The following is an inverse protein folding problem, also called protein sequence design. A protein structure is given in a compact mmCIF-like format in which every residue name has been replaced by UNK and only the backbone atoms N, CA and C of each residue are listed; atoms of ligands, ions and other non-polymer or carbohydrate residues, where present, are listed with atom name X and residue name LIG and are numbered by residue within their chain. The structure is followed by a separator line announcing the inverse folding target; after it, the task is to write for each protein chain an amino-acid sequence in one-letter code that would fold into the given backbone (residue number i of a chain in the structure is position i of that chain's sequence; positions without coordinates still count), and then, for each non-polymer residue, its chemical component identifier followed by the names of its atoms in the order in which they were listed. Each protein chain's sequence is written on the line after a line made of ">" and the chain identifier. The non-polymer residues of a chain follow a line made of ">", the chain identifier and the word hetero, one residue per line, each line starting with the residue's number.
data_IF_262742194252
#
_entry.id   IF_262742194252
#
_cell.length_a   1.000
_cell.length_b   1.000
_cell.length_c   1.000
_cell.angle_alpha   90.00
_cell.angle_beta   90.00
_cell.angle_gamma   90.00
#
_symmetry.space_group_name_H-M   'P 1'
#
loop_
_entity.id
_entity.type
_entity.pdbx_description
1 polymer ?
#
# COMPACT_ATOMS: atom_id res chain seq x y z
N UNK A 1 -13.74 8.84 -35.86
CA UNK A 1 -14.46 9.39 -34.62
C UNK A 1 -14.00 8.35 -33.43
N UNK A 2 -13.33 8.40 -32.40
CA UNK A 2 -12.64 7.21 -31.80
C UNK A 2 -13.78 6.72 -30.46
N UNK A 3 -13.98 5.64 -30.81
CA UNK A 3 -14.76 4.50 -29.64
C UNK A 3 -14.05 4.19 -28.50
N UNK A 4 -14.72 4.51 -27.27
CA UNK A 4 -14.32 4.40 -26.37
C UNK A 4 -14.92 3.43 -25.24
N UNK A 5 -14.45 2.26 -24.41
CA UNK A 5 -15.34 1.08 -24.05
C UNK A 5 -14.73 1.15 -22.89
N UNK A 6 -15.53 1.48 -21.43
CA UNK A 6 -14.60 1.92 -20.73
C UNK A 6 -15.10 0.44 -19.75
N UNK A 7 -14.22 -0.05 -18.75
CA UNK A 7 -14.42 -0.95 -18.02
C UNK A 7 -15.18 -0.66 -16.92
N UNK A 8 -15.18 -1.40 -16.05
CA UNK A 8 -15.80 -1.39 -14.05
C UNK A 8 -14.53 -0.72 -13.39
N UNK A 9 -13.31 -0.79 -13.59
CA UNK A 9 -12.35 -0.27 -12.80
C UNK A 9 -12.02 1.49 -13.30
N UNK A 10 -11.84 1.74 -14.63
CA UNK A 10 -12.02 3.15 -15.42
C UNK A 10 -13.18 4.12 -14.63
N UNK A 11 -14.41 3.40 -14.53
CA UNK A 11 -15.58 4.47 -13.69
C UNK A 11 -15.39 3.97 -12.57
N UNK A 12 -15.18 3.36 -11.91
CA UNK A 12 -14.63 3.19 -10.29
C UNK A 12 -13.89 4.67 -9.71
N UNK A 13 -12.83 4.12 -10.47
CA UNK A 13 -11.45 5.16 -10.35
C UNK A 13 -11.79 6.79 -10.61
N UNK A 14 -12.80 6.95 -11.32
CA UNK A 14 -13.26 7.92 -12.31
C UNK A 14 -12.17 8.55 -12.98
N UNK A 15 -11.49 7.99 -13.85
CA UNK A 15 -10.36 8.29 -14.60
C UNK A 15 -11.37 8.61 -16.00
N UNK A 16 -12.24 7.55 -16.01
CA UNK A 16 -13.17 8.19 -17.26
C UNK A 16 -13.63 9.39 -17.52
N UNK A 17 -14.09 10.02 -16.33
CA UNK A 17 -14.53 11.76 -15.89
C UNK A 17 -13.56 12.40 -16.52
N UNK A 18 -12.62 12.29 -15.39
CA UNK A 18 -11.15 13.08 -15.67
C UNK A 18 -10.77 12.90 -17.50
N UNK A 19 -10.96 11.73 -18.20
CA UNK A 19 -10.56 11.29 -19.58
C UNK A 19 -12.00 12.56 -20.24
N UNK A 20 -13.14 12.80 -19.78
CA UNK A 20 -13.74 13.64 -20.74
C UNK A 20 -13.58 14.85 -20.71
N UNK A 21 -13.04 15.47 -19.40
CA UNK A 21 -12.72 16.43 -18.67
C UNK A 21 -11.56 17.50 -19.71
N UNK A 22 -10.48 16.31 -19.50
CA UNK A 22 -9.20 16.96 -19.82
C UNK A 22 -8.81 16.76 -21.60
N UNK A 23 -9.99 16.17 -22.14
CA UNK A 23 -9.58 16.01 -23.78
C UNK A 23 -10.73 17.25 -24.27
N UNK A 24 -10.36 17.77 -26.10
CA UNK A 24 -11.20 18.58 -26.85
C UNK A 24 -11.58 17.11 -27.63
N UNK A 25 -12.97 16.80 -26.61
CA UNK A 25 -13.64 15.01 -27.28
C UNK A 25 -14.86 15.67 -28.37
N UNK A 26 -14.19 16.97 -29.29
CA UNK A 26 -15.05 16.66 -30.66
C UNK A 26 -15.67 15.49 -31.09
N UNK A 27 -14.87 14.58 -31.09
CA UNK A 27 -14.41 13.51 -31.96
C UNK A 27 -15.08 11.91 -31.41
N UNK A 28 -15.47 11.61 -30.27
CA UNK A 28 -15.65 10.44 -29.29
C UNK A 28 -16.86 9.86 -29.14
N UNK A 29 -17.03 8.36 -29.61
CA UNK A 29 -18.25 8.14 -28.56
C UNK A 29 -17.65 7.13 -27.47
N UNK A 30 -18.55 7.06 -26.47
CA UNK A 30 -18.13 6.05 -25.04
C UNK A 30 -19.23 4.88 -25.09
N UNK A 31 -18.55 4.35 -25.11
CA UNK A 31 -19.60 2.58 -25.04
C UNK A 31 -19.76 2.33 -24.09
N UNK A 32 -20.88 2.19 -23.29
CA UNK A 32 -20.44 1.64 -22.19
C UNK A 32 -21.02 0.49 -21.64
N UNK A 33 -20.59 -0.88 -22.29
CA UNK A 33 -20.62 -2.37 -21.75
C UNK A 33 -22.13 -2.49 -20.14
N UNK A 34 -22.98 -3.18 -20.94
CA UNK A 34 -24.02 -3.41 -20.14
C UNK A 34 -23.47 -4.28 -19.17
N UNK A 35 -22.70 -5.06 -18.93
CA UNK A 35 -21.90 -5.84 -18.23
C UNK A 35 -21.41 -5.20 -16.70
N UNK A 36 -20.68 -3.55 -17.27
CA UNK A 36 -20.83 -2.68 -16.37
C UNK A 36 -21.04 -2.23 -14.94
N UNK A 37 -22.63 -1.81 -16.00
CA UNK A 37 -23.64 -1.46 -15.26
C UNK A 37 -24.01 -2.26 -14.36
N UNK A 38 -24.77 -3.44 -14.39
CA UNK A 38 -25.00 -5.29 -14.13
C UNK A 38 -24.29 -5.25 -12.75
N UNK A 39 -22.80 -5.18 -12.98
CA UNK A 39 -21.67 -5.47 -12.00
C UNK A 39 -22.50 -4.29 -11.20
N UNK A 40 -22.07 -2.64 -11.07
CA UNK A 40 -21.56 -1.76 -10.20
C UNK A 40 -23.11 -2.46 -9.53
N UNK A 41 -24.50 -1.79 -9.91
CA UNK A 41 -25.87 -2.68 -9.78
C UNK A 41 -25.85 -3.63 -8.36
N UNK A 42 -25.21 -4.65 -8.60
CA UNK A 42 -24.80 -5.86 -7.95
C UNK A 42 -24.42 -5.94 -6.54
N UNK A 43 -23.28 -4.62 -6.68
CA UNK A 43 -21.91 -4.01 -6.07
C UNK A 43 -23.12 -3.65 -5.03
N UNK A 44 -24.00 -2.68 -5.30
CA UNK A 44 -24.83 -1.29 -5.13
C UNK A 44 -25.86 -2.36 -4.24
N UNK A 45 -26.60 -3.00 -4.81
CA UNK A 45 -27.37 -3.90 -4.08
C UNK A 45 -27.27 -4.86 -3.01
N UNK A 46 -25.63 -5.00 -2.79
CA UNK A 46 -25.07 -5.83 -1.76
C UNK A 46 -24.83 -4.60 -0.30
N UNK A 47 -24.98 -3.70 -0.79
CA UNK A 47 -24.60 -2.21 0.36
C UNK A 47 -23.21 -2.00 0.22
N UNK A 48 -22.52 -1.92 -0.55
CA UNK A 48 -21.23 -2.17 -1.44
C UNK A 48 -21.47 -0.84 -1.38
N UNK A 49 -20.76 0.49 -1.46
CA UNK A 49 -19.93 2.08 -1.26
C UNK A 49 -19.59 1.70 -2.80
N UNK A 50 -18.37 1.24 -3.30
CA UNK A 50 -17.97 0.78 -4.78
C UNK A 50 -18.84 1.02 -5.72
N UNK A 51 -20.02 0.10 -5.51
CA UNK A 51 -21.33 0.14 -6.45
C UNK A 51 -22.00 1.02 -6.83
N UNK A 52 -22.12 1.53 -5.71
CA UNK A 52 -23.09 3.08 -5.71
C UNK A 52 -22.35 4.19 -6.12
N UNK A 53 -20.91 4.54 -5.53
CA UNK A 53 -19.51 5.32 -6.23
C UNK A 53 -19.70 5.15 -8.10
N UNK A 54 -19.48 4.26 -8.36
CA UNK A 54 -19.65 3.93 -9.75
C UNK A 54 -21.13 3.89 -10.85
N UNK A 55 -22.29 3.76 -9.77
CA UNK A 55 -23.38 4.68 -10.69
C UNK A 55 -23.15 5.86 -10.78
N UNK A 56 -22.93 6.40 -9.56
CA UNK A 56 -22.94 8.30 -9.73
C UNK A 56 -22.31 8.52 -10.59
N UNK A 57 -20.52 7.94 -10.69
CA UNK A 57 -19.62 8.18 -11.49
C UNK A 57 -20.63 8.25 -12.76
N UNK A 58 -21.20 7.39 -13.21
CA UNK A 58 -22.09 7.07 -14.80
C UNK A 58 -22.93 8.24 -15.08
N UNK A 59 -23.31 8.47 -13.96
CA UNK A 59 -24.87 9.64 -14.04
C UNK A 59 -23.89 11.09 -14.35
N UNK A 60 -23.03 10.83 -13.64
CA UNK A 60 -21.76 12.48 -13.83
C UNK A 60 -21.93 12.12 -15.43
N UNK A 61 -21.20 11.47 -15.99
CA UNK A 61 -20.43 11.26 -17.25
C UNK A 61 -21.07 11.17 -18.06
N UNK A 62 -22.54 10.88 -17.77
CA UNK A 62 -23.71 11.35 -18.74
C UNK A 62 -23.97 13.03 -18.77
N UNK A 63 -24.15 13.70 -17.97
CA UNK A 63 -24.25 14.86 -17.88
C UNK A 63 -23.32 15.95 -18.61
N UNK A 64 -21.67 15.09 -18.00
CA UNK A 64 -21.08 16.15 -18.65
C UNK A 64 -20.57 15.65 -20.03
N UNK A 65 -20.98 14.60 -20.53
CA UNK A 65 -20.82 14.41 -21.81
C UNK A 65 -21.76 14.86 -22.85
N UNK A 66 -22.73 15.39 -22.22
CA UNK A 66 -24.45 15.93 -22.62
C UNK A 66 -23.83 17.62 -23.25
N UNK A 67 -23.20 17.82 -21.94
CA UNK A 67 -22.68 19.61 -22.28
C UNK A 67 -21.41 19.75 -22.96
N UNK A 68 -20.59 18.64 -23.12
CA UNK A 68 -19.33 18.34 -24.35
C UNK A 68 -19.84 18.50 -25.48
N UNK A 69 -21.42 17.25 -25.87
CA UNK A 69 -21.59 16.99 -26.94
C UNK A 69 -20.91 15.73 -27.49
N UNK A 70 -20.25 15.07 -26.51
CA UNK A 70 -20.13 13.39 -26.59
C UNK A 70 -21.10 12.57 -26.64
N UNK A 71 -21.06 11.59 -27.59
CA UNK A 71 -22.30 10.47 -27.28
C UNK A 71 -21.96 9.41 -26.59
N UNK A 72 -23.06 9.16 -25.54
CA UNK A 72 -22.40 8.00 -24.62
C UNK A 72 -23.59 7.00 -24.90
N UNK A 73 -23.44 6.05 -25.26
CA UNK A 73 -24.07 4.56 -25.47
C UNK A 73 -23.78 3.52 -24.80
N UNK A 74 -25.08 2.39 -24.49
CA UNK A 74 -24.54 1.43 -23.51
C UNK A 74 -24.91 0.66 -24.81
N UNK A 75 -24.12 -0.73 -24.36
CA UNK A 75 -23.54 -1.80 -25.64
C UNK A 75 -23.47 -3.27 -24.77
N UNK A 76 -23.41 -4.47 -25.69
CA UNK A 76 -23.27 -5.42 -25.30
C UNK A 76 -24.64 -6.75 -24.36
N UNK A 77 -23.90 -7.58 -24.16
CA UNK A 77 -24.82 -8.42 -23.41
C UNK A 77 -25.03 -8.48 -21.69
N UNK A 78 -26.51 -8.46 -21.18
CA UNK A 78 -26.36 -8.43 -19.67
C UNK A 78 -25.79 -9.98 -19.32
N UNK A 79 -24.84 -9.68 -18.56
CA UNK A 79 -24.51 -11.25 -17.66
C UNK A 79 -25.35 -12.19 -17.10
N UNK A 80 -25.39 -13.24 -17.87
CA UNK A 80 -25.89 -14.85 -17.37
C UNK A 80 -26.34 -14.92 -15.85
N UNK A 81 -26.35 -15.83 -15.15
CA UNK A 81 -26.54 -16.54 -13.65
C UNK A 81 -25.52 -17.14 -13.72
N UNK A 82 -25.15 -17.87 -15.16
CA UNK A 82 -24.00 -18.66 -14.79
C UNK A 82 -22.81 -17.53 -15.00
N UNK A 83 -22.42 -16.82 -15.96
CA UNK A 83 -21.63 -15.51 -15.86
C UNK A 83 -21.17 -14.86 -14.74
N UNK A 84 -22.50 -14.67 -14.00
CA UNK A 84 -22.31 -14.39 -12.52
C UNK A 84 -21.94 -15.37 -11.35
N UNK A 85 -22.24 -16.30 -11.86
CA UNK A 85 -21.33 -17.45 -10.70
C UNK A 85 -19.82 -17.23 -11.25
N UNK A 86 -19.54 -17.14 -12.55
CA UNK A 86 -17.95 -17.33 -13.21
C UNK A 86 -17.34 -15.95 -12.61
N UNK A 87 -18.25 -14.61 -11.82
CA UNK A 87 -17.59 -13.59 -12.22
C UNK A 87 -15.92 -13.63 -11.31
N UNK A 88 -15.99 -14.20 -10.30
CA UNK A 88 -14.52 -14.98 -9.77
C UNK A 88 -13.50 -15.23 -10.52
N UNK A 89 -13.80 -15.49 -11.82
CA UNK A 89 -13.34 -16.05 -12.97
C UNK A 89 -12.95 -15.44 -14.15
N UNK A 90 -13.06 -13.83 -13.69
CA UNK A 90 -13.05 -12.69 -15.03
C UNK A 90 -13.91 -12.79 -15.85
N UNK A 91 -15.27 -13.55 -15.98
CA UNK A 91 -16.20 -13.35 -17.00
C UNK A 91 -16.94 -11.96 -17.26
N UNK A 92 -16.93 -11.38 -16.36
CA UNK A 92 -17.54 -10.15 -16.42
C UNK A 92 -16.43 -9.26 -17.78
N UNK A 93 -15.03 -9.63 -17.78
CA UNK A 93 -14.30 -8.21 -18.44
C UNK A 93 -14.34 -9.24 -19.41
N UNK A 94 -14.41 -10.28 -19.74
CA UNK A 94 -14.50 -10.66 -21.42
C UNK A 94 -15.54 -10.40 -21.99
N UNK A 95 -16.76 -10.29 -21.35
CA UNK A 95 -17.85 -9.62 -21.59
C UNK A 95 -17.73 -8.14 -22.05
N UNK A 96 -17.14 -7.15 -21.35
CA UNK A 96 -16.30 -6.04 -21.62
C UNK A 96 -15.76 -6.08 -22.97
N UNK A 97 -14.25 -6.83 -23.26
CA UNK A 97 -13.86 -7.16 -23.97
C UNK A 97 -14.20 -7.41 -25.42
N UNK A 98 -15.01 -8.36 -25.44
CA UNK A 98 -15.98 -8.79 -26.60
C UNK A 98 -17.08 -7.33 -27.23
N UNK A 99 -17.03 -6.58 -26.24
CA UNK A 99 -17.80 -5.30 -26.75
C UNK A 99 -17.12 -4.39 -27.52
N UNK A 100 -15.77 -4.25 -26.89
CA UNK A 100 -14.84 -3.46 -27.24
C UNK A 100 -14.19 -4.70 -28.97
N UNK A 101 -14.07 -5.66 -28.83
CA UNK A 101 -13.73 -6.20 -30.42
C UNK A 101 -15.19 -6.12 -30.64
N UNK A 102 -16.34 -5.63 -30.56
CA UNK A 102 -17.25 -5.85 -31.82
C UNK A 102 -17.68 -4.57 -32.43
N UNK A 103 -17.48 -3.57 -31.28
CA UNK A 103 -17.47 -2.11 -31.63
C UNK A 103 -16.10 -1.79 -32.63
N UNK A 104 -15.26 -2.52 -32.83
CA UNK A 104 -13.98 -1.82 -32.98
C UNK A 104 -13.01 -0.87 -32.33
N UNK A 105 -13.67 -0.72 -31.18
CA UNK A 105 -13.01 0.61 -30.07
C UNK A 105 -12.19 0.06 -29.01
N UNK A 106 -11.42 1.30 -28.22
CA UNK A 106 -10.17 1.18 -27.50
C UNK A 106 -10.89 0.82 -26.40
N UNK A 107 -10.16 -0.22 -25.75
CA UNK A 107 -10.65 -0.55 -24.23
C UNK A 107 -9.66 0.29 -23.20
N UNK A 108 -10.90 0.89 -22.59
CA UNK A 108 -10.01 1.54 -21.12
C UNK A 108 -10.27 0.80 -19.69
N UNK A 109 -9.12 0.89 -19.37
CA UNK A 109 -9.26 0.03 -18.28
C UNK A 109 -7.53 0.33 -17.30
N UNK A 110 -8.78 0.69 -15.86
CA UNK A 110 -7.17 0.55 -14.70
C UNK A 110 -6.97 -0.61 -13.86
N UNK A 111 -7.05 -1.97 -14.91
CA UNK A 111 -6.99 -3.47 -14.37
C UNK A 111 -5.78 -3.63 -15.15
N UNK A 112 -4.54 -3.95 -14.70
CA UNK A 112 -3.49 -4.23 -15.18
C UNK A 112 -3.51 -5.85 -16.00
N UNK A 113 -4.24 -6.70 -15.39
CA UNK A 113 -4.54 -8.16 -15.72
C UNK A 113 -5.36 -7.57 -17.22
N UNK A 114 -6.49 -7.20 -17.08
CA UNK A 114 -7.47 -7.02 -17.79
C UNK A 114 -6.84 -6.38 -19.50
N UNK A 115 -5.93 -5.35 -19.28
CA UNK A 115 -5.31 -4.52 -20.39
C UNK A 115 -4.00 -5.71 -21.17
N UNK A 116 -3.51 -6.27 -20.40
CA UNK A 116 -2.23 -7.48 -20.85
C UNK A 116 -3.20 -8.52 -21.73
N UNK A 117 -4.79 -8.86 -20.86
CA UNK A 117 -5.30 -9.55 -21.81
C UNK A 117 -6.01 -9.34 -23.28
N UNK A 118 -6.53 -7.80 -22.47
CA UNK A 118 -6.50 -7.18 -24.20
C UNK A 118 -5.90 -7.11 -25.24
N UNK A 119 -4.50 -6.89 -24.57
CA UNK A 119 -3.31 -6.57 -25.60
C UNK A 119 -2.86 -8.46 -26.36
N UNK A 120 -2.72 -9.40 -25.44
CA UNK A 120 -2.72 -10.53 -26.09
C UNK A 120 -3.65 -11.16 -26.99
N UNK A 121 -5.09 -10.74 -26.99
CA UNK A 121 -6.14 -10.80 -27.66
C UNK A 121 -5.99 -9.61 -28.79
N UNK A 122 -4.98 -8.84 -29.20
CA UNK A 122 -5.50 -8.00 -30.39
C UNK A 122 -6.54 -6.49 -30.15
N UNK A 123 -7.02 -6.15 -29.00
CA UNK A 123 -7.73 -5.82 -28.99
C UNK A 123 -7.08 -4.25 -27.97
N UNK A 124 -7.15 -2.91 -28.81
CA UNK A 124 -6.45 -1.72 -28.59
C UNK A 124 -6.56 -1.27 -27.19
N UNK A 125 -6.33 -1.17 -26.58
CA UNK A 125 -6.31 -0.97 -24.93
C UNK A 125 -5.40 0.19 -24.33
N UNK A 126 -6.16 1.27 -23.91
CA UNK A 126 -5.34 2.26 -22.82
C UNK A 126 -5.56 1.43 -21.65
N UNK A 127 -4.17 1.72 -21.16
CA UNK A 127 -4.05 1.05 -19.38
C UNK A 127 -4.24 2.74 -18.75
N UNK A 128 -4.82 3.14 -18.36
CA UNK A 128 -5.55 4.06 -17.51
C UNK A 128 -4.85 4.11 -16.21
N UNK A 129 -3.39 4.40 -15.55
CA UNK A 129 -3.13 4.42 -14.41
C UNK A 129 -3.98 4.59 -13.22
N UNK A 130 -4.75 4.39 -12.70
CA UNK A 130 -5.60 4.55 -11.58
C UNK A 130 -5.53 5.78 -10.67
N UNK A 131 -4.09 6.01 -10.34
CA UNK A 131 -3.29 6.65 -9.24
C UNK A 131 -2.04 7.67 -10.40
N UNK A 132 -2.17 8.90 -10.48
CA UNK A 132 -1.18 9.30 -10.34
C UNK A 132 -0.14 9.03 -9.23
N UNK A 133 1.00 8.85 -9.75
CA UNK A 133 2.49 9.21 -8.67
C UNK A 133 1.83 10.41 -7.69
N UNK A 134 2.08 10.46 -6.71
CA UNK A 134 1.87 11.07 -5.82
C UNK A 134 3.23 11.87 -5.40
N UNK A 135 3.24 12.45 -5.83
CA UNK A 135 4.74 13.22 -5.77
C UNK A 135 4.81 13.86 -4.21
N UNK A 136 3.69 14.34 -3.38
CA UNK A 136 3.43 14.58 -2.56
C UNK A 136 1.98 13.86 -1.51
N UNK A 137 2.09 13.34 -0.45
CA UNK A 137 1.28 13.13 0.42
C UNK A 137 0.49 14.09 0.94
N UNK A 138 -1.27 13.94 1.04
CA UNK A 138 -1.37 15.28 1.79
C UNK A 138 -1.69 15.58 2.81
N UNK A 139 -0.78 14.33 3.62
CA UNK A 139 -0.35 14.58 5.46
C UNK A 139 0.63 15.84 5.13
N UNK A 140 1.76 15.51 4.60
CA UNK A 140 2.88 16.38 4.55
C UNK A 140 2.99 17.94 5.57
N UNK A 141 2.01 18.12 5.15
CA UNK A 141 1.65 19.61 5.57
C UNK A 141 1.39 19.39 7.43
N UNK A 142 1.44 18.49 7.53
CA UNK A 142 1.32 17.84 9.19
C UNK A 142 2.85 18.14 9.72
N UNK A 143 3.28 17.27 8.90
CA UNK A 143 5.03 17.00 9.56
C UNK A 143 6.19 17.75 9.46
N UNK A 144 6.49 18.52 10.34
CA UNK A 144 7.57 19.65 10.92
C UNK A 144 8.87 18.77 10.96
N UNK A 145 9.73 19.62 11.03
CA UNK A 145 10.99 19.07 11.46
C UNK A 145 11.32 17.98 12.53
N UNK A 146 10.56 18.38 13.65
CA UNK A 146 10.71 17.77 14.63
C UNK A 146 9.78 16.19 14.85
N UNK A 147 8.51 16.11 13.91
CA UNK A 147 7.74 15.07 13.93
C UNK A 147 8.12 13.59 13.67
N UNK A 148 8.06 12.88 14.31
CA UNK A 148 8.55 11.39 14.54
C UNK A 148 7.11 10.57 13.60
N UNK A 149 5.81 11.07 14.46
CA UNK A 149 4.58 10.35 14.17
C UNK A 149 3.17 11.14 14.18
N UNK A 150 2.73 10.69 13.13
CA UNK A 150 1.36 11.81 12.79
C UNK A 150 0.33 10.78 13.67
N UNK A 151 -1.17 11.11 14.01
CA UNK A 151 -2.31 10.47 14.65
C UNK A 151 -3.24 11.42 13.98
N UNK A 152 -3.96 10.80 12.92
CA UNK A 152 -5.04 11.29 12.35
C UNK A 152 -6.83 10.54 12.48
N UNK A 153 -7.26 11.21 12.91
CA UNK A 153 -8.82 10.21 13.19
C UNK A 153 -9.86 11.37 12.90
N UNK A 154 -10.90 10.74 12.42
CA UNK A 154 -11.90 11.71 11.75
C UNK A 154 -13.06 11.78 13.18
N UNK A 155 -13.08 13.33 12.70
CA UNK A 155 -13.70 14.11 14.11
C UNK A 155 -12.82 14.42 15.36
N UNK A 156 -11.17 13.99 15.20
CA UNK A 156 -10.88 14.93 16.38
C UNK A 156 -9.64 15.76 15.67
N UNK A 157 -9.02 16.36 16.83
CA UNK A 157 -7.77 17.10 16.23
C UNK A 157 -6.72 16.47 15.87
N UNK A 158 -5.62 16.67 14.75
CA UNK A 158 -4.31 16.25 14.36
C UNK A 158 -3.72 15.89 15.93
N UNK A 159 -2.92 15.15 16.35
CA UNK A 159 -1.91 14.93 16.94
C UNK A 159 -0.96 14.40 16.61
N UNK A 160 0.44 14.74 16.80
CA UNK A 160 2.18 14.39 16.53
C UNK A 160 2.66 13.61 17.88
N UNK A 161 3.43 12.78 17.48
CA UNK A 161 4.81 12.56 18.46
C UNK A 161 5.65 13.24 17.82
N UNK A 162 6.16 13.83 19.32
CA UNK A 162 7.52 14.55 18.40
C UNK A 162 8.77 14.38 18.97
N UNK A 163 9.74 15.05 18.68
CA UNK A 163 11.26 14.78 19.21
C UNK A 163 11.71 15.75 19.44
N UNK A 164 11.91 16.13 20.77
CA UNK A 164 12.84 17.14 21.62
C UNK A 164 13.68 16.89 22.16
N UNK A 165 15.35 17.22 22.30
CA UNK A 165 16.15 16.99 23.31
C UNK A 165 16.08 15.31 23.71
N UNK A 166 16.35 14.52 22.85
CA UNK A 166 16.10 13.10 22.69
C UNK A 166 14.78 12.05 23.40
N UNK A 167 14.09 12.92 24.01
CA UNK A 167 12.67 12.81 24.51
C UNK A 167 11.46 12.65 23.60
N UNK A 168 10.36 11.91 23.41
CA UNK A 168 9.64 12.10 22.78
C UNK A 168 8.14 12.48 23.64
N UNK A 169 7.43 13.10 23.02
CA UNK A 169 6.64 13.76 23.42
C UNK A 169 5.24 13.64 22.17
N UNK A 170 4.39 13.96 23.28
CA UNK A 170 2.53 13.47 22.28
C UNK A 170 1.89 15.06 22.08
N UNK A 171 2.08 15.69 21.02
CA UNK A 171 1.40 16.91 20.89
C UNK A 171 0.41 17.31 20.03
N UNK A 172 -0.81 18.27 20.53
CA UNK A 172 -1.98 18.74 19.57
C UNK A 172 -0.90 19.35 18.81
N UNK A 173 -1.72 19.29 16.99
CA UNK A 173 -0.86 20.34 16.33
C UNK A 173 -1.50 21.64 15.80
N UNK A 174 -3.02 21.75 16.08
CA UNK A 174 -4.49 22.34 15.63
C UNK A 174 -5.36 22.06 16.17
N UNK A 175 -6.72 22.73 16.05
CA UNK A 175 -7.56 22.77 17.09
C UNK A 175 -8.75 22.12 15.25
N UNK A 176 -8.87 23.02 14.33
CA UNK A 176 -9.00 21.85 13.12
C UNK A 176 -9.18 20.09 13.25
N UNK A 177 -10.02 19.85 13.18
CA UNK A 177 -10.82 18.06 12.96
C UNK A 177 -10.62 17.34 11.73
N UNK A 178 -9.60 16.73 11.74
CA UNK A 178 -9.61 15.60 10.83
C UNK A 178 -10.85 15.45 10.40
N UNK A 179 -11.00 16.18 8.84
CA UNK A 179 -12.28 15.53 8.29
C UNK A 179 -12.04 14.11 7.28
N UNK A 180 -13.20 13.38 7.01
CA UNK A 180 -13.41 12.33 6.60
C UNK A 180 -12.58 12.17 5.12
N UNK A 181 -12.53 13.49 4.05
CA UNK A 181 -11.95 13.54 3.40
C UNK A 181 -10.81 13.78 3.28
N UNK A 182 -10.35 14.48 3.84
CA UNK A 182 -8.84 14.33 4.04
C UNK A 182 -8.14 13.14 4.44
N UNK A 183 -8.94 12.04 5.18
CA UNK A 183 -8.40 10.68 5.75
C UNK A 183 -8.60 9.88 4.42
N UNK A 184 -9.95 10.48 3.60
CA UNK A 184 -10.04 9.09 2.24
C UNK A 184 -8.78 9.69 1.52
N UNK A 185 -8.93 10.97 0.98
CA UNK A 185 -7.68 10.95 0.43
C UNK A 185 -6.27 10.54 0.69
N UNK A 186 -5.92 10.40 2.03
CA UNK A 186 -4.28 10.11 2.63
C UNK A 186 -4.58 8.73 1.94
N UNK A 187 -5.18 7.75 1.98
CA UNK A 187 -5.84 6.32 1.96
C UNK A 187 -5.46 6.25 0.74
N UNK A 188 -6.15 6.96 -0.38
CA UNK A 188 -6.07 7.06 -1.83
C UNK A 188 -5.10 6.92 -2.24
N UNK A 189 -4.08 8.11 -1.45
CA UNK A 189 -2.61 8.21 -2.04
C UNK A 189 -1.47 7.18 -1.32
N UNK A 190 -1.82 6.67 -0.46
CA UNK A 190 -1.08 4.97 0.29
C UNK A 190 -1.89 3.88 -0.74
N UNK A 191 -2.81 3.81 -1.14
CA UNK A 191 -3.17 2.60 -1.83
C UNK A 191 -2.34 3.30 -3.15
N UNK A 192 -2.48 4.27 -3.92
CA UNK A 192 -1.82 4.70 -4.98
C UNK A 192 0.05 4.63 -4.80
N UNK A 193 0.56 4.71 -4.15
CA UNK A 193 1.88 4.57 -3.63
C UNK A 193 2.11 3.06 -3.78
N UNK A 194 1.35 2.56 -3.18
CA UNK A 194 0.98 0.89 -2.86
C UNK A 194 1.05 -0.19 -4.17
N UNK A 195 0.47 0.56 -5.32
CA UNK A 195 0.45 -0.30 -6.55
C UNK A 195 1.29 -0.10 -7.46
N UNK A 196 2.34 1.46 -7.53
CA UNK A 196 3.35 2.06 -8.60
C UNK A 196 3.91 2.14 -7.79
N UNK A 197 4.51 1.61 -6.42
CA UNK A 197 5.79 1.70 -6.29
C UNK A 197 6.59 0.06 -6.25
N UNK A 198 7.55 0.19 -6.81
CA UNK A 198 8.68 -1.29 -6.45
C UNK A 198 9.08 -0.98 -5.10
N UNK A 199 9.16 0.00 -4.75
CA UNK A 199 9.65 0.00 -3.30
C UNK A 199 8.36 -0.01 -2.08
N UNK A 200 7.13 -0.42 -2.46
CA UNK A 200 6.49 -0.08 -1.34
C UNK A 200 6.30 -2.03 -0.36
N UNK A 201 6.87 -2.17 0.82
CA UNK A 201 5.98 -3.16 1.23
C UNK A 201 4.69 -3.36 1.84
N UNK A 202 4.19 -4.19 1.46
CA UNK A 202 2.84 -4.25 2.15
C UNK A 202 2.69 -5.32 3.24
N UNK A 203 2.56 -4.96 4.58
CA UNK A 203 2.34 -5.83 5.75
C UNK A 203 1.25 -6.30 6.23
N UNK A 204 0.31 -5.83 5.74
CA UNK A 204 -1.12 -6.20 6.13
C UNK A 204 -2.00 -4.98 5.02
N UNK A 205 -2.69 -5.92 4.43
CA UNK A 205 -4.03 -5.44 3.37
C UNK A 205 -4.89 -6.58 3.85
N UNK A 206 -6.04 -5.28 4.26
CA UNK A 206 -7.48 -6.32 4.26
C UNK A 206 -8.34 -5.09 3.89
N UNK A 207 -9.56 -4.81 4.17
CA UNK A 207 -10.73 -4.03 3.51
C UNK A 207 -10.87 -3.18 4.32
N UNK A 208 -10.23 -3.56 5.79
CA UNK A 208 -10.91 -2.22 7.19
C UNK A 208 -9.47 -2.57 8.01
N UNK A 209 -8.42 -2.86 7.45
CA UNK A 209 -6.86 -2.80 7.94
C UNK A 209 -5.63 -2.86 6.96
N UNK A 210 -5.08 -1.19 6.57
CA UNK A 210 -4.12 -1.91 5.83
C UNK A 210 -2.65 -1.19 6.52
N UNK A 211 -1.49 -1.88 6.62
CA UNK A 211 0.10 -1.38 6.96
C UNK A 211 0.98 -1.33 5.70
N UNK A 212 0.89 -0.42 5.29
CA UNK A 212 2.24 0.13 4.52
C UNK A 212 3.48 0.52 4.68
N UNK A 213 4.41 -0.25 4.30
CA UNK A 213 5.79 0.60 4.39
C UNK A 213 7.20 0.99 3.46
N UNK A 214 7.03 2.08 3.49
CA UNK A 214 7.94 3.17 2.05
C UNK A 214 9.65 3.10 2.79
N UNK A 215 10.27 3.62 2.29
CA UNK A 215 11.92 4.13 2.93
C UNK A 215 11.61 5.85 3.73
N UNK A 216 10.36 6.25 3.31
CA UNK A 216 10.38 7.42 4.12
C UNK A 216 8.91 6.82 5.04
N UNK A 217 8.42 6.21 5.05
CA UNK A 217 7.14 6.38 5.85
C UNK A 217 6.21 4.33 6.20
N UNK A 218 5.91 4.46 7.38
CA UNK A 218 4.56 3.34 7.51
C UNK A 218 3.88 3.86 7.70
N UNK A 219 2.81 3.43 7.00
CA UNK A 219 1.13 4.04 7.09
C UNK A 219 0.16 3.10 7.80
N UNK A 220 -0.03 3.08 8.54
CA UNK A 220 -1.36 2.22 9.07
C UNK A 220 -2.68 2.71 8.94
N UNK A 221 -3.41 2.49 8.18
CA UNK A 221 -5.08 2.44 8.08
C UNK A 221 -6.07 1.36 9.02
N UNK A 222 -6.40 2.03 9.63
CA UNK A 222 -7.96 1.26 10.31
C UNK A 222 -9.50 2.41 9.72
N UNK A 223 -10.60 1.49 9.56
CA UNK A 223 -11.21 1.87 9.39
C UNK A 223 -12.58 0.96 9.75
N UNK A 224 -14.00 1.72 9.97
CA UNK A 224 -15.17 0.50 10.32
C UNK A 224 -15.17 -1.16 9.33
N UNK A 225 -15.62 -1.88 9.91
CA UNK A 225 -15.87 -2.13 11.27
C UNK A 225 -14.90 -2.70 12.11
N UNK A 226 -13.53 -2.53 12.02
CA UNK A 226 -12.25 -3.01 12.49
C UNK A 226 -12.11 -1.60 13.74
N UNK A 227 -12.10 -0.49 13.59
CA UNK A 227 -12.34 0.79 14.25
C UNK A 227 -13.73 1.56 14.23
N UNK A 228 -14.21 2.44 15.33
CA UNK A 228 -14.94 2.97 15.48
C UNK A 228 -15.27 3.92 14.11
N UNK A 229 -13.90 4.49 13.78
CA UNK A 229 -13.73 5.60 12.61
C UNK A 229 -12.51 5.22 12.22
N UNK A 230 -12.51 5.83 10.77
CA UNK A 230 -11.30 6.36 10.28
C UNK A 230 -10.39 6.73 10.86
N UNK A 231 -9.24 5.90 10.86
CA UNK A 231 -8.13 6.54 11.51
C UNK A 231 -6.62 5.98 11.06
N UNK A 232 -5.42 7.12 10.68
CA UNK A 232 -4.49 6.68 9.69
C UNK A 232 -3.41 7.16 11.31
N UNK A 233 -2.12 6.34 11.35
CA UNK A 233 -1.18 6.71 12.10
C UNK A 233 -0.04 6.33 10.62
N UNK A 234 0.86 7.35 10.33
CA UNK A 234 1.92 7.69 9.64
C UNK A 234 3.41 7.91 10.74
N UNK A 235 4.17 7.03 10.95
CA UNK A 235 5.43 7.20 11.39
C UNK A 235 6.35 7.26 10.10
N UNK A 236 7.33 8.64 10.18
CA UNK A 236 8.52 8.96 9.69
C UNK A 236 9.43 8.15 9.86
N UNK A 237 10.26 7.65 8.58
CA UNK A 237 11.72 7.59 8.76
C UNK A 237 12.61 7.76 10.33
N UNK A 238 13.36 7.73 11.04
CA UNK A 238 14.16 8.27 12.08
C UNK A 238 15.20 8.97 11.64
N UNK A 239 15.72 8.32 10.27
CA UNK A 239 17.09 8.65 9.77
C UNK A 239 16.80 10.27 9.24
N UNK A 240 15.76 10.29 8.69
CA UNK A 240 15.59 11.96 8.46
C UNK A 240 15.44 12.86 9.13
N UNK A 241 15.36 12.33 10.96
CA UNK A 241 15.26 13.48 11.80
C UNK A 241 16.59 13.27 12.62
N UNK A 242 17.19 11.85 13.14
CA UNK A 242 18.23 12.21 13.68
C UNK A 242 19.28 11.45 12.57
N UNK A 243 20.38 12.68 12.92
CA UNK A 243 21.76 11.99 12.99
C UNK A 243 22.05 10.02 12.69
N UNK A 244 22.94 9.48 11.82
CA UNK A 244 23.38 7.92 11.72
C UNK A 244 24.49 7.94 12.75
N UNK A 245 24.94 9.54 13.09
CA UNK A 245 25.71 8.99 14.58
C UNK A 245 25.29 8.64 15.97
N UNK A 246 23.99 9.24 15.59
CA UNK A 246 23.76 9.11 17.53
C UNK A 246 23.13 8.04 17.04
N UNK A 247 21.86 7.46 16.30
CA UNK A 247 21.35 6.30 15.86
C UNK A 247 21.92 4.85 15.94
N UNK A 248 22.76 5.19 14.89
CA UNK A 248 23.41 4.00 14.13
C UNK A 248 24.25 3.31 14.85
N UNK A 249 25.22 4.83 14.64
CA UNK A 249 27.40 4.47 15.22
C UNK A 249 27.02 3.69 16.55
N UNK A 250 25.73 3.69 17.72
CA UNK A 250 26.16 3.30 19.00
C UNK A 250 26.19 1.61 18.89
N UNK A 251 25.56 1.47 18.14
CA UNK A 251 24.12 -0.02 18.02
C UNK A 251 25.30 -1.09 16.69
N UNK A 252 26.00 -0.22 16.25
CA UNK A 252 26.77 -1.14 15.04
C UNK A 252 28.18 -1.09 16.18
N UNK A 253 28.36 -0.53 16.59
CA UNK A 253 29.77 -0.16 17.65
C UNK A 253 30.11 -1.39 18.84
N UNK A 254 28.17 -1.62 19.68
CA UNK A 254 28.09 -2.60 20.10
C UNK A 254 27.80 -4.26 19.73
N UNK A 255 27.52 -4.03 18.14
CA UNK A 255 27.30 -5.28 17.34
C UNK A 255 29.00 -6.13 16.47
N UNK A 256 29.84 -5.03 16.71
CA UNK A 256 30.95 -5.38 15.70
C UNK A 256 32.10 -5.79 17.07
N UNK A 257 31.71 -5.32 18.64
CA UNK A 257 32.61 -5.72 19.45
C UNK A 257 32.61 -7.07 20.02
N UNK A 258 31.79 -8.09 19.36
CA UNK A 258 32.38 -9.43 19.26
C UNK A 258 31.87 -10.50 20.10
N UNK A 259 30.48 -9.46 21.15
CA UNK A 259 29.64 -10.36 21.96
C UNK A 259 28.67 -11.06 20.86
N UNK A 260 29.25 -12.56 21.32
CA UNK A 260 27.76 -13.17 20.66
C UNK A 260 26.71 -13.36 21.80
N UNK A 261 26.34 -11.94 21.92
CA UNK A 261 24.83 -11.77 22.64
C UNK A 261 23.60 -11.60 21.77
N UNK A 262 22.88 -11.16 22.68
CA UNK A 262 21.24 -10.79 21.82
C UNK A 262 21.40 -9.45 22.38
N UNK A 263 21.21 -8.52 21.55
CA UNK A 263 20.99 -6.97 21.80
C UNK A 263 19.46 -6.76 21.28
N UNK A 264 18.63 -6.40 22.48
CA UNK A 264 17.40 -5.94 22.06
C UNK A 264 16.52 -4.49 22.32
N UNK A 265 16.79 -4.23 21.59
CA UNK A 265 16.02 -2.64 20.98
C UNK A 265 14.86 -2.39 21.15
N UNK A 266 14.20 -1.53 22.37
CA UNK A 266 12.78 -0.94 22.51
C UNK A 266 12.54 -0.04 21.30
N UNK A 267 11.90 -0.28 20.67
CA UNK A 267 11.80 0.91 19.74
C UNK A 267 10.14 1.36 19.13
N UNK A 268 9.81 1.43 20.88
CA UNK A 268 8.28 1.51 20.90
C UNK A 268 7.62 2.80 19.97
N UNK A 269 6.47 2.70 19.00
CA UNK A 269 6.01 3.49 18.05
C UNK A 269 6.98 4.68 17.39
N UNK A 270 8.43 3.77 17.20
CA UNK A 270 9.47 3.74 16.07
C UNK A 270 9.29 3.09 14.84
N UNK A 271 9.44 3.75 13.35
CA UNK A 271 9.89 2.85 12.00
C UNK A 271 10.93 2.64 12.17
N UNK A 272 11.41 0.96 12.99
CA UNK A 272 12.63 0.53 13.04
C UNK A 272 13.43 0.31 11.67
N UNK A 273 12.75 -0.10 10.91
CA UNK A 273 13.44 -1.28 9.95
C UNK A 273 13.78 -0.47 9.50
N UNK A 274 14.19 1.71 8.63
CA UNK A 274 15.09 2.02 7.79
C UNK A 274 16.52 1.88 8.89
N UNK A 275 16.71 2.01 10.03
CA UNK A 275 17.64 1.65 10.89
C UNK A 275 17.98 0.40 11.30
N UNK A 276 17.41 -0.38 10.96
CA UNK A 276 17.81 -2.07 10.83
C UNK A 276 18.65 -2.15 9.67
N UNK A 277 17.96 -1.74 8.64
CA UNK A 277 18.82 -1.87 7.22
C UNK A 277 20.09 -0.87 7.36
N UNK A 278 20.39 0.37 7.73
CA UNK A 278 21.36 1.17 8.12
C UNK A 278 22.27 0.10 9.32
N UNK A 279 21.83 -0.31 9.67
CA UNK A 279 22.73 -1.05 10.48
C UNK A 279 23.10 -1.90 10.10
N UNK A 280 22.29 -2.72 9.12
CA UNK A 280 22.84 -3.71 8.44
C UNK A 280 24.10 -3.61 7.02
N UNK A 281 23.70 -2.56 6.81
CA UNK A 281 24.98 -1.79 5.67
C UNK A 281 26.38 -1.64 6.18
N UNK A 282 25.72 -0.80 7.66
CA UNK A 282 27.45 -0.51 8.11
C UNK A 282 28.16 -1.73 8.80
N UNK A 283 27.41 -2.84 9.41
CA UNK A 283 28.07 -4.25 9.33
C UNK A 283 29.04 -5.11 8.52
N UNK A 284 27.75 -5.01 7.17
CA UNK A 284 28.67 -5.78 6.16
C UNK A 284 29.62 -4.80 5.57
N UNK A 285 29.93 -3.85 5.45
CA UNK A 285 31.12 -2.56 5.93
C UNK A 285 32.57 -3.28 6.29
N UNK A 286 31.86 -3.94 7.71
CA UNK A 286 32.66 -4.60 8.56
C UNK A 286 33.16 -5.98 8.23
N UNK A 287 33.21 -6.48 6.61
CA UNK A 287 33.23 -7.84 5.99
C UNK A 287 32.03 -8.74 7.24
N UNK A 288 31.82 -8.08 7.87
CA UNK A 288 30.47 -9.26 8.55
C UNK A 288 29.24 -9.62 7.79
N UNK A 289 28.94 -10.92 7.73
CA UNK A 289 27.51 -11.52 7.14
C UNK A 289 26.59 -10.90 7.78
N UNK A 290 25.29 -10.43 7.25
CA UNK A 290 24.21 -9.63 7.82
C UNK A 290 23.30 -10.29 7.37
N UNK A 291 22.02 -10.75 7.99
CA UNK A 291 20.68 -10.79 7.38
C UNK A 291 19.63 -10.42 8.17
N UNK A 292 18.82 -9.58 7.32
CA UNK A 292 17.36 -9.26 8.14
C UNK A 292 16.07 -10.41 7.86
N UNK A 293 15.72 -10.48 9.13
CA UNK A 293 14.77 -11.62 9.13
C UNK A 293 13.25 -10.80 10.14
N UNK A 294 11.70 -11.18 9.06
CA UNK A 294 10.89 -10.63 9.85
C UNK A 294 9.38 -10.89 8.94
N UNK A 295 8.54 -10.56 9.62
CA UNK A 295 7.18 -10.42 9.74
C UNK A 295 6.51 -10.19 7.75
N UNK A 296 7.17 -9.39 6.73
CA UNK A 296 6.82 -8.62 6.01
C UNK A 296 7.57 -8.97 5.09
N UNK A 297 7.15 -9.15 3.67
CA UNK A 297 7.18 -9.21 2.47
C UNK A 297 7.81 -7.80 2.08
N UNK A 298 8.88 -7.63 1.98
CA UNK A 298 9.64 -6.64 1.17
C UNK A 298 10.15 -6.66 -0.32
N UNK A 299 9.74 -5.83 -0.99
CA UNK A 299 10.47 -5.88 -2.63
C UNK A 299 11.58 -5.25 -2.74
N UNK A 300 11.81 -4.42 -2.33
CA UNK A 300 13.29 -3.50 -1.78
C UNK A 300 14.06 -3.66 -0.67
N UNK A 301 14.90 -3.89 -0.31
CA UNK A 301 16.42 -3.34 0.28
C UNK A 301 17.38 -3.62 -0.08
N UNK A 302 18.25 -2.70 0.38
CA UNK A 302 19.84 -2.88 0.32
C UNK A 302 20.70 -4.04 1.15
N UNK A 303 20.24 -4.55 1.82
CA UNK A 303 20.40 -5.57 2.35
C UNK A 303 19.45 -6.82 2.17
N UNK A 304 20.14 -8.24 2.24
CA UNK A 304 19.24 -8.94 2.13
C UNK A 304 18.07 -9.10 3.50
N UNK A 305 16.77 -8.73 3.17
CA UNK A 305 15.69 -9.35 3.66
C UNK A 305 14.83 -10.37 3.74
N UNK A 306 14.81 -11.08 4.52
CA UNK A 306 13.51 -12.00 4.37
C UNK A 306 12.49 -12.73 4.88
N UNK A 307 11.39 -12.91 4.46
CA UNK A 307 9.57 -12.79 5.04
C UNK A 307 9.84 -14.12 5.08
N UNK A 308 8.09 -14.24 5.84
CA UNK A 308 7.69 -16.00 6.17
C UNK A 308 7.46 -16.73 4.47
N UNK A 309 8.49 -17.81 4.26
CA UNK A 309 8.33 -18.84 3.86
C UNK A 309 7.18 -19.65 3.69
N UNK A 310 6.11 -19.82 2.45
CA UNK A 310 4.75 -19.97 2.90
C UNK A 310 3.65 -19.38 3.79
N UNK A 311 4.20 -18.43 4.24
CA UNK A 311 3.15 -17.74 5.75
C UNK A 311 4.30 -18.20 6.48
N UNK A 312 5.19 -18.62 6.80
CA UNK A 312 6.01 -19.32 8.58
C UNK A 312 7.52 -18.78 8.10
N UNK A 313 7.77 -18.23 9.40
CA UNK A 313 9.10 -17.94 9.65
C UNK A 313 9.93 -19.01 9.86
N UNK A 314 9.38 -19.89 11.04
CA UNK A 314 9.94 -21.01 11.22
C UNK A 314 10.77 -21.58 9.66
N UNK A 315 9.97 -21.70 9.26
CA UNK A 315 10.49 -22.04 7.61
C UNK A 315 11.87 -21.33 7.26
N UNK A 316 11.76 -19.80 7.45
CA UNK A 316 12.63 -19.05 6.74
C UNK A 316 13.71 -18.86 7.99
N UNK A 317 13.51 -19.41 8.66
CA UNK A 317 14.63 -19.49 9.83
C UNK A 317 15.82 -21.00 9.43
N UNK A 318 14.72 -22.10 8.82
CA UNK A 318 15.46 -23.30 8.96
C UNK A 318 15.86 -23.44 7.21
N UNK A 319 15.42 -22.58 7.04
CA UNK A 319 16.36 -22.39 4.82
C UNK A 319 17.82 -21.72 5.63
N UNK A 320 17.88 -20.09 6.50
CA UNK A 320 18.68 -19.36 7.03
C UNK A 320 20.13 -19.98 7.51
N UNK A 321 19.41 -20.80 8.61
CA UNK A 321 19.74 -21.98 9.27
C UNK A 321 20.75 -22.73 8.89
N UNK A 322 20.91 -23.63 7.24
CA UNK A 322 22.07 -24.36 6.32
C UNK A 322 23.36 -23.69 6.57
N UNK A 323 23.28 -22.14 6.59
CA UNK A 323 24.56 -21.05 6.17
C UNK A 323 24.44 -19.95 7.08
N UNK A 324 24.21 -19.83 8.92
CA UNK A 324 24.08 -19.00 9.41
C UNK A 324 24.86 -17.99 9.44
N UNK A 325 24.12 -16.54 9.44
CA UNK A 325 24.84 -15.75 9.50
C UNK A 325 25.93 -14.89 10.36
N UNK A 326 26.48 -14.40 10.36
CA UNK A 326 27.67 -13.63 11.95
C UNK A 326 25.95 -12.90 12.51
N UNK A 327 25.63 -12.19 11.92
CA UNK A 327 24.57 -11.43 12.54
C UNK A 327 23.12 -11.62 11.98
N UNK A 328 22.71 -11.51 13.18
CA UNK A 328 20.75 -11.68 12.03
C UNK A 328 20.25 -10.69 13.30
N UNK A 329 19.85 -10.07 12.17
CA UNK A 329 18.73 -8.64 12.61
C UNK A 329 17.05 -9.45 12.41
N UNK A 330 16.45 -9.03 13.12
CA UNK A 330 15.05 -9.74 13.91
C UNK A 330 14.32 -8.03 13.35
N UNK A 331 14.01 -7.70 12.71
CA UNK A 331 12.96 -6.71 12.02
C UNK A 331 11.41 -6.47 13.24
N UNK A 332 11.25 -7.15 14.03
CA UNK A 332 10.30 -6.75 15.11
C UNK A 332 9.79 -8.22 15.65
N UNK A 333 9.65 -8.36 16.76
CA UNK A 333 9.33 -9.36 17.37
C UNK A 333 7.49 -9.21 17.95
N UNK A 334 7.24 -9.97 17.33
CA UNK A 334 5.62 -9.57 17.39
C UNK A 334 4.67 -10.95 18.32
N UNK A 335 5.02 -12.55 18.82
CA UNK A 335 5.03 -13.65 19.00
C UNK A 335 5.79 -14.26 19.59
N UNK A 336 5.27 -14.94 20.51
CA UNK A 336 6.34 -15.97 21.62
C UNK A 336 7.17 -17.11 20.55
N UNK A 337 6.82 -17.28 19.86
CA UNK A 337 7.17 -18.14 18.74
C UNK A 337 8.41 -17.42 18.06
N UNK A 338 8.58 -16.19 17.90
CA UNK A 338 9.58 -15.43 17.31
C UNK A 338 10.92 -15.24 18.06
N UNK A 339 10.68 -15.42 19.42
CA UNK A 339 12.07 -15.77 20.47
C UNK A 339 12.61 -17.46 20.55
N UNK A 340 11.76 -18.08 19.70
CA UNK A 340 12.32 -19.40 19.30
C UNK A 340 13.57 -19.31 18.38
N UNK A 341 13.11 -18.44 17.36
CA UNK A 341 14.13 -18.35 16.37
C UNK A 341 14.82 -17.35 16.85
N UNK A 342 14.79 -16.77 17.77
CA UNK A 342 16.31 -15.92 17.93
C UNK A 342 17.23 -17.13 18.79
N UNK A 343 16.78 -17.87 19.56
CA UNK A 343 17.25 -19.36 20.08
C UNK A 343 17.83 -20.01 19.62
N UNK A 344 17.55 -20.25 18.23
CA UNK A 344 18.06 -21.11 17.47
C UNK A 344 19.37 -20.68 16.46
N UNK A 345 19.51 -19.13 16.28
CA UNK A 345 20.27 -18.62 15.30
C UNK A 345 21.24 -18.33 16.62
N UNK A 346 21.01 -17.89 17.81
CA UNK A 346 21.67 -17.81 19.01
C UNK A 346 22.87 -19.28 19.39
N UNK A 347 21.70 -20.24 18.92
CA UNK A 347 22.44 -21.49 19.10
C UNK A 347 23.35 -22.35 18.20
N UNK A 348 23.19 -21.72 17.29
CA UNK A 348 24.10 -21.75 15.98
C UNK A 348 25.60 -20.76 15.77
N UNK A 349 25.32 -20.03 16.76
CA UNK A 349 26.52 -18.75 16.53
C UNK A 349 26.56 -17.39 15.99
N UNK A 350 25.35 -17.16 15.17
CA UNK A 350 24.92 -16.06 15.33
C UNK A 350 24.85 -14.41 16.11
N UNK A 351 25.43 -13.87 16.16
CA UNK A 351 24.59 -12.68 17.01
C UNK A 351 23.45 -12.47 16.68
N UNK A 352 22.07 -11.66 17.57
CA UNK A 352 21.05 -11.76 17.55
C UNK A 352 20.75 -10.27 17.62
N UNK A 353 20.61 -9.28 16.66
CA UNK A 353 20.01 -7.48 17.28
C UNK A 353 18.79 -7.93 17.04
N UNK A 354 17.54 -7.75 17.81
CA UNK A 354 16.16 -8.19 17.70
C UNK A 354 15.38 -7.04 18.37
N UNK A 355 14.42 -6.33 17.55
CA UNK A 355 13.63 -5.22 17.87
C UNK A 355 12.29 -6.38 19.14
N UNK A 356 12.21 -5.12 20.14
CA UNK A 356 10.87 -5.21 21.08
C UNK A 356 10.06 -3.67 20.97
N UNK A 357 9.05 -4.34 20.96
CA UNK A 357 7.99 -3.53 21.31
C UNK A 357 7.45 -3.17 22.91
N UNK A 358 7.95 -2.61 23.63
CA UNK A 358 7.24 -2.95 24.97
C UNK A 358 7.50 -1.54 25.78
N UNK A 359 5.87 -1.14 26.33
CA UNK A 359 6.37 -0.34 27.23
C UNK A 359 6.46 0.16 28.48
N UNK A 360 7.28 -1.15 29.29
CA UNK A 360 8.41 -1.38 29.82
C UNK A 360 9.21 -2.28 29.68
N UNK A 361 10.64 -2.46 30.00
CA UNK A 361 11.95 -3.14 29.95
C UNK A 361 11.87 -4.18 30.90
#
# INVERSE_FOLDING_TARGET
>A
MEKIVPDTSVVISGALMKLIESKPLGECEIIIPLAVIDELQAQASKGREIGIRGLEELKRVREVAEEKGVRVRFSGERPSLDDIKLARSGRIDALIRDVAKAEQAKLYTSDYVQALVAEAEGIPVEYVEPYKLVEEFSFEKYLRPDVLSLYLRSGSPPYAKILREGRTERVKLGEELCDEKLLSRVLEEAMAAARLGEEVGISLLRSDAIILETPDYRIRVSKPPLSDRLEITIQRNPLNLIPESDLVDPIVGECAEGSHGILLLNADGIYFFPIAEKIAERLQDLNLRVEIIGHVRRASSTVSYHGPLDGDLEKTMELLLADPPDILIFDEIRKTRDLKIIREFRSAGSSVLALLTSTSL
#
